data_IF_244790936508
#
_entry.id   IF_244790936508
#
_cell.length_a   1.000
_cell.length_b   1.000
_cell.length_c   1.000
_cell.angle_alpha   90.00
_cell.angle_beta   90.00
_cell.angle_gamma   90.00
#
_symmetry.space_group_name_H-M   'P 1'
#
loop_
_entity.id
_entity.type
_entity.pdbx_description
1 polymer ?
#
# COMPACT_ATOMS: atom_id res chain seq x y z
N UNK A 1 -4.04 -13.62 20.25
CA UNK A 1 -3.57 -13.73 19.00
C UNK A 1 -4.10 -14.38 17.88
N UNK A 2 -5.21 -15.06 17.69
CA UNK A 2 -5.71 -15.58 16.32
C UNK A 2 -6.34 -14.80 15.80
N UNK A 3 -7.20 -13.51 17.10
CA UNK A 3 -8.30 -12.63 16.41
C UNK A 3 -7.73 -11.82 15.80
N UNK A 4 -6.32 -10.99 16.36
CA UNK A 4 -5.71 -10.28 15.70
C UNK A 4 -5.14 -10.61 14.38
N UNK A 5 -4.69 -11.78 14.60
CA UNK A 5 -4.52 -11.78 12.88
C UNK A 5 -5.75 -12.29 11.99
N UNK A 6 -6.28 -12.93 12.14
CA UNK A 6 -8.00 -12.84 11.39
C UNK A 6 -8.54 -11.50 10.55
N UNK A 7 -8.40 -10.39 11.71
CA UNK A 7 -8.70 -9.04 11.68
C UNK A 7 -7.50 -8.59 10.44
N UNK A 8 -6.45 -8.80 10.56
CA UNK A 8 -5.70 -7.98 9.92
C UNK A 8 -5.83 -8.77 8.40
N UNK A 9 -5.60 -9.70 8.21
CA UNK A 9 -5.68 -11.05 7.31
C UNK A 9 -6.84 -10.44 6.77
N UNK A 10 -8.13 -10.43 6.82
CA UNK A 10 -9.45 -9.82 6.24
C UNK A 10 -8.97 -8.30 6.01
N UNK A 11 -8.60 -7.31 6.62
CA UNK A 11 -8.35 -5.90 6.12
C UNK A 11 -7.55 -6.18 5.06
N UNK A 12 -6.26 -6.99 4.80
CA UNK A 12 -5.24 -6.74 3.89
C UNK A 12 -5.68 -7.23 2.62
N UNK A 13 -6.65 -8.56 2.81
CA UNK A 13 -6.89 -9.16 1.83
C UNK A 13 -8.79 -8.55 1.14
N UNK A 14 -9.44 -7.76 2.16
CA UNK A 14 -10.27 -6.93 1.13
C UNK A 14 -9.80 -5.25 0.61
N UNK A 15 -8.94 -5.07 1.11
CA UNK A 15 -8.06 -4.01 0.60
C UNK A 15 -7.53 -4.58 -1.31
N UNK A 16 -6.67 -5.95 -1.10
CA UNK A 16 -6.78 -6.48 -2.73
C UNK A 16 -7.62 -6.33 -3.29
N UNK A 17 -9.34 -7.01 -2.86
CA UNK A 17 -9.58 -6.96 -3.80
C UNK A 17 -10.45 -5.77 -3.91
N UNK A 18 -10.25 -5.02 -3.78
CA UNK A 18 -10.92 -3.70 -3.85
C UNK A 18 -10.04 -3.45 -4.78
N UNK A 19 -8.47 -3.28 -4.60
CA UNK A 19 -7.79 -2.67 -5.33
C UNK A 19 -7.90 -3.48 -6.90
N UNK A 20 -7.87 -4.95 -6.95
CA UNK A 20 -7.92 -5.53 -8.32
C UNK A 20 -9.45 -5.75 -8.57
N UNK A 21 -10.71 -5.14 -8.04
CA UNK A 21 -11.74 -4.81 -8.44
C UNK A 21 -11.94 -3.37 -9.74
N UNK A 22 -11.05 -2.31 -8.65
CA UNK A 22 -11.03 -0.97 -9.40
C UNK A 22 -10.34 -1.04 -10.71
N UNK A 23 -9.01 -2.19 -10.56
CA UNK A 23 -8.56 -2.68 -12.21
C UNK A 23 -9.23 -3.56 -13.10
N UNK A 24 -10.11 -4.42 -12.36
CA UNK A 24 -10.62 -5.54 -13.01
C UNK A 24 -11.76 -4.87 -13.96
N UNK A 25 -12.33 -4.15 -13.35
CA UNK A 25 -13.44 -3.20 -13.95
C UNK A 25 -12.90 -1.97 -15.04
N UNK A 26 -12.17 -1.48 -14.47
CA UNK A 26 -10.91 -0.47 -15.54
C UNK A 26 -11.81 0.79 -14.97
N UNK A 27 -12.18 1.18 -13.70
CA UNK A 27 -12.94 2.44 -13.30
C UNK A 27 -12.96 3.75 -13.74
N UNK A 28 -11.59 3.93 -14.50
CA UNK A 28 -11.22 4.65 -15.29
C UNK A 28 -12.09 5.38 -16.55
N UNK A 29 -13.06 4.16 -16.73
CA UNK A 29 -13.28 4.22 -18.87
C UNK A 29 -14.30 5.36 -17.75
N UNK A 30 -15.35 5.07 -16.92
CA UNK A 30 -16.46 6.18 -16.48
C UNK A 30 -16.08 7.45 -16.12
N UNK A 31 -15.09 8.21 -15.92
CA UNK A 31 -14.45 9.50 -16.11
C UNK A 31 -14.27 10.15 -17.42
N UNK A 32 -14.78 11.68 -17.44
CA UNK A 32 -14.53 12.35 -18.26
C UNK A 32 -13.20 12.57 -18.60
N UNK A 33 -12.90 12.97 -19.96
CA UNK A 33 -11.39 12.61 -20.98
C UNK A 33 -10.28 12.68 -19.82
N UNK A 34 -10.28 14.33 -19.37
CA UNK A 34 -9.01 14.95 -18.45
C UNK A 34 -9.15 14.31 -17.44
N UNK A 35 -9.82 13.64 -16.89
CA UNK A 35 -10.09 12.94 -15.23
C UNK A 35 -9.73 11.70 -15.65
N UNK A 36 -9.94 11.10 -16.61
CA UNK A 36 -9.62 9.63 -17.48
C UNK A 36 -8.32 9.46 -17.54
N UNK A 37 -7.31 10.35 -18.51
CA UNK A 37 -6.02 10.68 -18.31
C UNK A 37 -5.35 10.32 -17.20
N UNK A 38 -5.66 11.66 -16.40
CA UNK A 38 -5.32 11.80 -14.48
C UNK A 38 -5.00 10.61 -14.02
N UNK A 39 -6.67 9.38 -14.44
CA UNK A 39 -6.28 8.13 -13.47
C UNK A 39 -5.34 7.47 -14.23
N UNK A 40 -5.32 7.15 -15.28
CA UNK A 40 -4.90 6.46 -15.97
C UNK A 40 -3.34 6.31 -15.79
N UNK A 41 -2.72 7.92 -15.74
CA UNK A 41 -1.42 7.97 -15.42
C UNK A 41 -1.17 7.97 -13.89
N UNK A 42 -2.00 8.36 -13.06
CA UNK A 42 -1.43 8.61 -11.83
C UNK A 42 -2.08 7.30 -10.26
N UNK A 43 -3.29 6.67 -10.62
CA UNK A 43 -3.78 6.09 -9.39
C UNK A 43 -3.57 5.03 -9.20
N UNK A 44 -3.13 3.67 -9.79
CA UNK A 44 -2.07 2.94 -9.86
C UNK A 44 -0.96 3.54 -8.76
N UNK A 45 -0.24 4.20 -9.42
CA UNK A 45 0.86 4.22 -8.16
C UNK A 45 0.56 5.02 -7.10
N UNK A 46 -0.67 5.16 -6.51
CA UNK A 46 -1.31 5.78 -5.36
C UNK A 46 -1.60 4.43 -5.11
N UNK A 47 -2.73 3.92 -5.40
CA UNK A 47 -3.10 2.79 -4.60
C UNK A 47 -2.46 1.01 -4.85
N UNK A 48 -1.73 1.18 -5.53
CA UNK A 48 -0.35 0.05 -5.17
C UNK A 48 0.41 0.13 -3.88
N UNK A 49 0.97 0.97 -3.83
CA UNK A 49 1.26 1.00 -2.78
C UNK A 49 1.12 1.01 -1.50
N UNK A 50 0.12 1.43 -1.82
CA UNK A 50 -1.31 1.52 -0.43
C UNK A 50 -1.53 0.10 0.06
N UNK A 51 -2.06 -0.35 -1.12
CA UNK A 51 -2.58 -2.29 -1.18
C UNK A 51 -0.92 -2.81 -0.62
N UNK A 52 -0.36 -2.96 -1.11
CA UNK A 52 1.37 -3.48 -0.24
C UNK A 52 1.39 -3.14 1.04
N UNK A 53 1.74 -1.83 1.35
CA UNK A 53 1.12 -1.62 3.19
C UNK A 53 0.41 -2.75 3.91
N UNK A 54 -0.57 -2.72 3.71
CA UNK A 54 -1.45 -3.71 3.99
C UNK A 54 -1.21 -5.09 4.21
N UNK A 55 -0.68 -5.64 2.78
CA UNK A 55 -0.11 -6.97 2.51
C UNK A 55 1.25 -6.84 3.93
N UNK A 56 2.19 -5.94 4.20
CA UNK A 56 2.94 -6.33 5.12
C UNK A 56 2.21 -5.65 6.84
N UNK A 57 1.25 -5.54 6.43
CA UNK A 57 0.44 -5.25 8.20
C UNK A 57 -0.25 -6.63 8.54
N UNK A 58 -0.87 -7.61 7.68
CA UNK A 58 -1.03 -8.56 7.71
C UNK A 58 -0.09 -10.10 8.35
N UNK A 59 1.33 -9.55 8.08
CA UNK A 59 2.30 -10.61 8.13
C UNK A 59 3.09 -10.08 9.65
N UNK A 60 2.58 -9.03 10.20
CA UNK A 60 3.81 -8.19 11.33
C UNK A 60 3.73 -8.88 12.67
N UNK A 61 2.53 -9.73 12.83
CA UNK A 61 2.52 -10.33 14.37
C UNK A 61 3.50 -11.49 14.20
N UNK A 62 3.51 -12.28 12.96
CA UNK A 62 4.56 -13.75 12.89
C UNK A 62 6.04 -12.92 12.76
N UNK A 63 6.03 -11.73 11.63
CA UNK A 63 7.36 -11.66 11.14
C UNK A 63 7.52 -9.59 11.96
N UNK A 64 8.61 -9.99 12.83
CA UNK A 64 8.61 -9.00 13.89
C UNK A 64 9.22 -7.80 13.51
N UNK A 65 9.73 -8.05 11.67
CA UNK A 65 10.39 -6.85 11.50
C UNK A 65 9.40 -5.33 11.09
N UNK A 66 8.00 -5.98 10.59
CA UNK A 66 7.56 -5.78 10.37
C UNK A 66 6.37 -4.89 11.21
N UNK A 67 6.74 -5.10 12.55
CA UNK A 67 6.01 -4.14 13.18
C UNK A 67 6.33 -2.40 13.77
N UNK A 68 7.31 -2.22 13.52
CA UNK A 68 7.58 -1.07 12.98
C UNK A 68 7.01 -0.19 11.82
N UNK A 69 5.49 0.40 12.09
CA UNK A 69 5.02 1.14 11.06
C UNK A 69 6.09 1.62 9.78
N UNK A 70 7.32 2.53 10.35
CA UNK A 70 8.48 2.84 9.51
C UNK A 70 9.02 2.08 8.63
N UNK A 71 9.23 0.78 9.11
CA UNK A 71 9.83 -0.16 8.05
C UNK A 71 9.14 -0.48 7.12
N UNK A 72 7.79 -0.86 7.22
CA UNK A 72 6.90 -0.97 6.21
C UNK A 72 6.66 0.21 5.12
N UNK A 73 6.65 0.86 5.33
CA UNK A 73 6.39 2.31 4.55
C UNK A 73 7.91 2.30 4.33
N UNK A 74 8.99 1.92 4.50
CA UNK A 74 10.30 2.23 4.00
C UNK A 74 10.49 1.15 2.87
N UNK A 75 10.20 -0.58 3.15
CA UNK A 75 9.64 -1.11 2.62
C UNK A 75 9.26 -1.02 0.96
N UNK A 76 8.18 -0.62 1.08
CA UNK A 76 7.04 -0.18 0.07
C UNK A 76 7.52 1.06 -0.78
N UNK A 77 8.21 1.85 -0.19
CA UNK A 77 8.88 3.41 -1.15
C UNK A 77 10.18 2.66 -1.38
N UNK A 78 10.73 2.14 -0.94
CA UNK A 78 12.15 1.61 -1.36
C UNK A 78 11.84 0.51 -2.85
N UNK A 79 11.09 -0.12 -2.55
CA UNK A 79 10.52 -0.90 -3.63
C UNK A 79 10.03 -0.55 -4.56
N UNK A 80 9.31 0.45 -4.56
CA UNK A 80 8.13 1.38 -5.80
C UNK A 80 9.51 2.69 -6.19
N UNK A 81 10.35 3.26 -5.26
CA UNK A 81 11.71 4.00 -5.92
C UNK A 81 12.52 3.27 -6.64
N UNK A 82 12.71 1.83 -6.25
CA UNK A 82 13.74 1.14 -6.78
C UNK A 82 13.23 0.42 -8.52
N UNK A 83 11.84 0.57 -8.36
CA UNK A 83 11.34 0.29 -9.91
C UNK A 83 11.43 1.45 -10.57
N UNK A 84 11.07 2.32 -10.09
CA UNK A 84 11.49 3.76 -10.79
C UNK A 84 13.10 3.85 -11.41
N UNK A 85 13.58 3.70 -10.30
CA UNK A 85 15.48 3.74 -10.95
C UNK A 85 16.13 2.69 -11.69
N UNK A 86 15.14 1.28 -11.62
CA UNK A 86 15.38 0.41 -12.86
C UNK A 86 14.96 0.90 -14.02
N UNK A 87 14.15 1.91 -14.33
CA UNK A 87 13.29 2.43 -15.41
C UNK A 87 14.44 3.60 -15.92
N UNK A 88 15.03 3.56 -15.27
CA UNK A 88 16.45 4.94 -15.24
C UNK A 88 17.59 4.50 -16.68
N UNK A 89 17.76 3.21 -16.15
CA UNK A 89 18.73 1.91 -16.40
C UNK A 89 18.28 1.48 -17.69
N UNK A 90 17.17 1.54 -17.95
CA UNK A 90 16.54 1.14 -19.67
C UNK A 90 15.57 -0.08 -18.74
N UNK A 91 16.06 -0.57 -17.99
CA UNK A 91 15.10 -1.75 -17.38
C UNK A 91 13.27 -1.28 -16.99
N UNK A 92 13.03 -1.84 -18.05
CA UNK A 92 11.34 -1.46 -18.14
C UNK A 92 10.80 -2.79 -16.64
N UNK A 93 10.91 -2.23 -15.58
CA UNK A 93 10.23 -2.92 -14.22
C UNK A 93 8.76 -2.35 -13.55
N UNK A 94 7.63 -2.35 -14.02
CA UNK A 94 6.28 -2.18 -13.91
C UNK A 94 6.11 -0.34 -14.42
N UNK A 95 7.05 -0.13 -15.06
CA UNK A 95 6.82 1.13 -15.71
C UNK A 95 7.23 1.03 -16.99
N UNK A 96 7.23 2.80 -17.62
CA UNK A 96 7.52 3.00 -19.33
C UNK A 96 8.42 3.98 -19.07
N UNK A 97 8.73 4.68 -18.36
CA UNK A 97 9.63 5.90 -18.48
C UNK A 97 9.39 6.54 -16.98
N UNK A 98 10.91 6.76 -16.01
CA UNK A 98 10.90 7.45 -15.12
C UNK A 98 10.25 9.39 -15.06
N UNK A 99 9.30 9.05 -14.11
CA UNK A 99 8.59 10.14 -13.80
C UNK A 99 9.12 10.35 -12.28
N UNK A 100 9.23 11.52 -11.83
CA UNK A 100 9.55 11.99 -10.63
C UNK A 100 7.81 12.63 -10.16
N UNK A 101 6.80 12.29 -10.51
CA UNK A 101 5.38 12.49 -10.11
C UNK A 101 4.94 11.12 -9.88
N UNK A 102 5.46 9.79 -10.25
CA UNK A 102 5.32 8.21 -9.74
C UNK A 102 5.72 8.60 -8.48
N UNK A 103 7.06 8.42 -7.89
CA UNK A 103 7.42 9.20 -6.56
C UNK A 103 6.92 9.62 -5.38
N UNK A 104 5.95 10.76 -6.15
CA UNK A 104 5.57 11.71 -5.54
C UNK A 104 4.13 10.76 -5.02
N UNK A 105 3.36 10.11 -6.14
CA UNK A 105 2.08 9.49 -5.98
C UNK A 105 2.18 8.44 -5.10
N UNK A 106 3.54 7.62 -5.30
CA UNK A 106 3.60 6.41 -4.55
C UNK A 106 4.07 6.62 -2.84
N UNK A 107 4.26 7.80 -2.60
CA UNK A 107 4.74 8.61 -1.23
C UNK A 107 3.08 8.82 -0.82
N UNK A 108 2.14 9.57 -1.61
CA UNK A 108 1.42 10.09 -1.13
C UNK A 108 0.16 8.40 -0.60
N UNK A 109 0.39 7.29 -1.56
CA UNK A 109 -0.46 5.88 -1.30
C UNK A 109 0.34 5.36 -0.03
N UNK A 110 1.36 5.57 0.55
CA UNK A 110 1.99 4.96 1.39
C UNK A 110 1.54 5.90 2.87
N UNK A 111 1.81 7.48 2.79
CA UNK A 111 1.57 8.08 3.43
C UNK A 111 -0.01 8.08 4.29
N UNK A 112 -1.45 7.69 3.31
CA UNK A 112 -2.77 7.20 3.18
C UNK A 112 -2.79 6.49 3.75
N UNK A 113 -1.71 4.86 3.48
CA UNK A 113 -1.70 4.14 4.10
C UNK A 113 -1.44 4.17 5.55
N UNK A 114 -0.14 4.71 5.53
CA UNK A 114 0.05 4.88 7.57
C UNK A 114 -0.90 5.65 8.31
N UNK A 115 -1.31 6.65 7.75
CA UNK A 115 -2.41 7.32 8.19
C UNK A 115 -3.71 6.40 9.06
N UNK A 116 -4.18 5.71 8.04
CA UNK A 116 -5.25 4.83 8.03
C UNK A 116 -4.44 3.79 9.17
N UNK A 117 -3.82 2.98 9.00
CA UNK A 117 -3.02 1.81 9.95
C UNK A 117 -2.90 2.29 11.42
N UNK A 118 -2.49 3.40 11.51
CA UNK A 118 -1.97 4.31 12.31
C UNK A 118 -3.00 5.47 13.42
N UNK A 119 -3.99 5.42 12.88
CA UNK A 119 -4.83 6.70 13.70
C UNK A 119 -6.44 6.37 13.32
N UNK A 120 -6.73 5.35 12.10
CA UNK A 120 -7.88 4.78 12.33
C UNK A 120 -8.11 3.81 12.71
N UNK A 121 -7.37 2.91 12.08
CA UNK A 121 -7.29 1.26 13.28
C UNK A 121 -7.60 1.46 14.33
N UNK A 122 -6.01 2.22 14.78
CA UNK A 122 -5.85 1.69 15.92
C UNK A 122 -6.94 2.24 16.70
N UNK A 123 -8.03 3.45 16.86
CA UNK A 123 -8.88 3.72 17.18
C UNK A 123 -10.22 2.84 16.73
N UNK A 124 -10.68 2.89 15.45
CA UNK A 124 -11.86 2.15 15.50
C UNK A 124 -12.18 0.23 14.74
N UNK A 125 -10.62 0.55 15.17
CA UNK A 125 -10.71 -1.36 14.49
C UNK A 125 -11.00 -2.56 15.71
N UNK A 126 -11.34 -3.12 15.99
CA UNK A 126 -11.02 -4.27 16.99
C UNK A 126 -10.03 -5.22 16.97
N UNK A 127 -9.02 -5.72 18.10
CA UNK A 127 -8.00 -5.72 17.67
C UNK A 127 -6.47 -5.78 16.91
N UNK A 128 -7.06 -4.59 16.11
CA UNK A 128 -5.61 -4.06 15.59
C UNK A 128 -4.48 -4.04 16.15
N UNK A 129 -4.38 -3.22 17.56
CA UNK A 129 -3.43 -2.91 18.13
C UNK A 129 -3.16 -4.01 19.10
N UNK A 130 -1.91 -4.77 18.36
CA UNK A 130 -1.71 -6.09 18.84
C UNK A 130 0.09 -5.52 19.94
N UNK A 131 -0.71 -5.30 20.98
CA UNK A 131 0.50 -4.60 21.93
C UNK A 131 0.84 -6.35 22.73
N UNK A 132 1.53 -6.83 22.02
CA UNK A 132 2.91 -7.72 22.91
C UNK A 132 3.42 -7.48 24.08
N UNK A 133 2.96 -7.20 25.06
CA UNK A 133 4.03 -6.95 26.08
C UNK A 133 5.21 -8.02 25.69
N UNK A 134 6.57 -7.40 25.72
CA UNK A 134 7.56 -7.98 25.63
C UNK A 134 8.27 -9.01 26.97
N UNK A 135 7.45 -9.97 27.52
CA UNK A 135 8.44 -10.47 28.20
C UNK A 135 9.61 -10.64 27.81
N UNK A 136 10.37 -10.04 28.07
CA UNK A 136 11.65 -10.19 28.47
C UNK A 136 11.77 -10.24 30.10
#
# INVERSE_FOLDING_TARGET
MLKHLLTRTLIAVATLLIIALIHGFRLGTFLEEEARILYYSYASDIIIPFGVYFLLCMNEIQIKIFKPWYIKALIVFGLATFSEILQLFDIYFLGKTFDVFDILAYTLGILIAVFIDRIVYNKYIPNWNYKKTLSN
#
